data_IF_226734069495
#
_entry.id   IF_226734069495
#
_cell.length_a   1.000
_cell.length_b   1.000
_cell.length_c   1.000
_cell.angle_alpha   90.00
_cell.angle_beta   90.00
_cell.angle_gamma   90.00
#
_symmetry.space_group_name_H-M   'P 1'
#
loop_
_entity.id
_entity.type
_entity.pdbx_description
1 polymer ?
#
# COMPACT_ATOMS: atom_id res chain seq x y z
N UNK A 1 14.99 -12.08 -9.25
CA UNK A 1 14.30 -12.53 -7.49
C UNK A 1 13.91 -13.78 -7.33
N UNK A 2 13.61 -14.64 -7.66
CA UNK A 2 12.64 -15.96 -7.14
C UNK A 2 11.45 -15.72 -6.20
N UNK A 3 11.28 -14.65 -5.72
CA UNK A 3 10.18 -14.63 -4.08
C UNK A 3 9.11 -14.57 -5.14
N UNK A 4 8.87 -14.75 -6.14
CA UNK A 4 7.22 -14.78 -7.39
C UNK A 4 6.22 -15.98 -7.40
N UNK A 5 6.63 -17.23 -5.99
CA UNK A 5 6.46 -18.99 -6.71
C UNK A 5 4.76 -18.90 -6.06
N UNK A 6 4.09 -19.15 -6.81
CA UNK A 6 2.45 -19.10 -6.35
C UNK A 6 1.84 -19.99 -5.30
N UNK A 7 3.11 -20.69 -4.68
CA UNK A 7 2.77 -21.62 -3.43
C UNK A 7 3.03 -21.15 -2.54
N UNK A 8 3.49 -19.77 -2.26
CA UNK A 8 3.38 -18.69 -0.81
C UNK A 8 1.61 -17.92 -1.29
N UNK A 9 1.07 -18.64 -0.50
CA UNK A 9 -0.27 -18.59 -0.41
C UNK A 9 -0.42 -17.63 1.43
N UNK A 10 0.66 -16.68 1.25
CA UNK A 10 0.56 -15.81 2.09
C UNK A 10 -0.58 -14.74 1.33
N UNK A 11 -1.40 -14.40 2.45
CA UNK A 11 -2.31 -13.09 1.94
C UNK A 11 -0.96 -12.16 1.39
N UNK A 12 -1.07 -11.38 0.28
CA UNK A 12 -0.20 -9.77 0.89
C UNK A 12 -0.37 -9.18 1.71
N UNK A 13 0.65 -9.12 2.48
CA UNK A 13 0.31 -8.53 4.02
C UNK A 13 0.14 -7.34 3.88
N UNK A 14 -1.54 -7.59 4.79
CA UNK A 14 -2.08 -5.70 4.22
C UNK A 14 -1.46 -4.67 4.29
N UNK A 15 -0.40 -5.32 5.40
CA UNK A 15 0.86 -3.71 5.43
C UNK A 15 1.57 -3.55 4.23
N UNK A 16 2.27 -4.46 3.54
CA UNK A 16 2.58 -4.65 2.18
C UNK A 16 2.28 -3.60 1.14
N UNK A 17 0.69 -4.17 0.99
CA UNK A 17 -0.42 -3.60 0.48
C UNK A 17 -0.56 -1.91 0.56
N UNK A 18 -0.99 -1.84 1.65
CA UNK A 18 -0.82 -0.04 2.37
C UNK A 18 0.23 0.46 1.86
N UNK A 19 1.73 0.04 2.48
CA UNK A 19 2.47 0.65 2.06
C UNK A 19 2.81 0.61 0.29
N UNK A 20 2.25 0.17 -0.35
CA UNK A 20 2.23 0.16 -2.08
C UNK A 20 1.32 1.17 -2.65
N UNK A 21 0.06 1.18 -2.38
CA UNK A 21 -0.81 2.26 -2.13
C UNK A 21 -0.78 3.36 -1.91
N UNK A 22 -0.06 3.61 -0.76
CA UNK A 22 0.11 4.84 -0.14
C UNK A 22 1.43 5.64 -0.87
N UNK A 23 2.34 4.67 -1.38
CA UNK A 23 3.31 5.63 -2.11
C UNK A 23 2.83 5.50 -3.20
N UNK A 24 2.50 5.21 -4.40
CA UNK A 24 1.40 5.67 -5.22
C UNK A 24 0.64 6.61 -5.55
N UNK A 25 0.44 6.88 -4.22
CA UNK A 25 -1.09 8.39 -3.86
C UNK A 25 0.40 9.60 -3.32
N UNK A 26 1.33 9.55 -2.72
CA UNK A 26 2.47 10.25 -2.53
C UNK A 26 2.85 10.88 -4.08
N UNK A 27 3.06 9.75 -4.62
CA UNK A 27 4.06 9.86 -5.96
C UNK A 27 3.32 10.70 -7.09
N UNK A 28 2.09 10.37 -7.14
CA UNK A 28 1.16 11.12 -8.44
C UNK A 28 0.10 11.81 -8.07
N UNK A 29 0.38 12.92 -8.05
CA UNK A 29 -0.57 14.23 -7.79
C UNK A 29 -1.28 14.64 -8.59
N UNK A 30 -1.52 14.17 -10.03
CA UNK A 30 -1.79 15.04 -11.31
C UNK A 30 -2.36 14.29 -12.29
N UNK A 31 -2.92 12.94 -12.69
CA UNK A 31 -3.96 12.85 -13.27
C UNK A 31 -4.73 11.08 -12.78
N UNK A 32 -3.86 10.19 -12.48
CA UNK A 32 -4.67 8.97 -12.39
C UNK A 32 -3.97 7.80 -11.23
N UNK A 33 -3.64 8.18 -10.16
CA UNK A 33 -2.93 7.36 -8.99
C UNK A 33 -3.13 6.33 -8.87
N UNK A 34 -4.54 5.94 -8.67
CA UNK A 34 -4.89 4.42 -7.89
C UNK A 34 -6.14 4.15 -9.22
N UNK A 35 -6.01 3.37 -9.30
CA UNK A 35 -7.70 2.49 -9.72
C UNK A 35 -8.79 3.18 -8.89
N UNK A 36 -9.97 2.64 -8.75
CA UNK A 36 -10.78 2.96 -8.33
C UNK A 36 -10.80 1.92 -7.08
N UNK A 37 -10.75 0.47 -7.24
CA UNK A 37 -10.84 -0.53 -6.70
C UNK A 37 -9.79 -0.53 -5.38
N UNK A 38 -8.30 0.45 -6.20
CA UNK A 38 -7.54 0.03 -5.03
C UNK A 38 -7.64 1.58 -4.17
N UNK A 39 -8.21 2.40 -4.46
CA UNK A 39 -8.83 3.64 -3.91
C UNK A 39 -9.73 2.78 -1.97
N UNK A 40 -10.76 1.86 -2.73
CA UNK A 40 -11.40 1.40 -1.88
C UNK A 40 -10.75 0.29 -0.75
N UNK A 41 -10.02 -0.41 -1.25
CA UNK A 41 -8.87 -0.90 -0.78
C UNK A 41 -8.11 -0.30 0.34
N UNK A 42 -7.43 0.53 -0.20
CA UNK A 42 -6.87 1.96 0.46
C UNK A 42 -7.26 2.70 1.71
N UNK A 43 -8.65 2.42 1.52
CA UNK A 43 -9.82 2.95 2.30
C UNK A 43 -9.88 2.04 3.48
N UNK A 44 -10.21 0.93 3.16
CA UNK A 44 -10.45 -0.29 4.14
C UNK A 44 -9.48 -0.01 4.49
N UNK A 45 -7.93 -0.33 4.22
CA UNK A 45 -6.35 -0.88 4.89
C UNK A 45 -6.78 0.12 6.09
N UNK A 46 -6.85 1.62 5.20
CA UNK A 46 -6.52 2.41 6.34
C UNK A 46 -7.50 2.45 7.90
N UNK A 47 -8.89 2.16 7.46
CA UNK A 47 -9.39 1.64 9.03
C UNK A 47 -8.77 0.35 9.61
N UNK A 48 -8.73 -0.65 8.80
CA UNK A 48 -8.48 -1.89 9.53
C UNK A 48 -7.09 -1.88 10.07
N UNK A 49 -5.75 -0.85 9.77
CA UNK A 49 -4.24 -0.62 10.13
C UNK A 49 -4.45 0.71 10.91
N UNK A 50 -5.50 1.28 11.30
CA UNK A 50 -5.13 2.79 11.98
C UNK A 50 -4.29 2.87 13.04
N UNK A 51 -4.15 1.78 13.64
CA UNK A 51 -2.97 1.95 14.85
C UNK A 51 -1.97 1.75 14.38
N UNK A 52 -0.99 1.47 13.12
CA UNK A 52 -0.36 1.27 12.65
C UNK A 52 -0.03 1.92 11.24
N UNK A 53 -0.94 2.90 11.26
CA UNK A 53 -1.19 3.87 9.55
C UNK A 53 -0.03 4.80 9.88
N UNK A 54 0.41 5.39 10.77
CA UNK A 54 1.69 6.53 11.41
C UNK A 54 3.15 5.79 10.82
N UNK A 55 3.06 4.72 11.07
CA UNK A 55 4.51 3.72 10.64
C UNK A 55 4.30 3.30 8.92
N UNK A 56 3.23 2.90 8.71
CA UNK A 56 2.74 2.55 6.86
C UNK A 56 2.94 3.43 6.25
N UNK A 57 2.52 5.24 6.84
CA UNK A 57 2.75 6.34 5.90
C UNK A 57 4.38 7.15 5.98
N UNK A 58 5.02 7.04 6.90
CA UNK A 58 6.07 7.23 7.48
C UNK A 58 7.41 6.47 6.40
N UNK A 59 7.23 5.41 6.78
CA UNK A 59 7.53 3.84 5.55
C UNK A 59 7.62 4.39 4.00
N UNK A 60 6.25 4.66 3.76
CA UNK A 60 6.05 5.37 2.49
C UNK A 60 6.72 6.34 2.04
N UNK A 61 6.97 7.35 3.01
CA UNK A 61 7.26 8.52 2.55
C UNK A 61 9.11 8.75 2.76
N UNK A 62 9.43 7.87 3.52
CA UNK A 62 11.05 7.43 3.44
C UNK A 62 11.21 6.75 2.38
N UNK A 63 10.38 6.02 1.38
CA UNK A 63 10.68 5.02 0.28
C UNK A 63 10.57 5.95 -0.96
N UNK A 64 10.07 7.13 -0.89
CA UNK A 64 9.31 7.74 -1.68
C UNK A 64 10.73 9.07 -1.79
N UNK A 65 11.38 9.56 -1.01
CA UNK A 65 12.24 10.64 -0.98
C UNK A 65 13.23 10.20 -1.89
#
# INVERSE_FOLDING_TARGET
SPFYWPWQNKPPDNVDYAIYLTKRTLRNKQRHGLEEYEIEALTNLRKNLSNKWDIITAQAEEQVC
#
